data_IF_064745765963
#
_entry.id   IF_064745765963
#
_cell.length_a   1.000
_cell.length_b   1.000
_cell.length_c   1.000
_cell.angle_alpha   90.00
_cell.angle_beta   90.00
_cell.angle_gamma   90.00
#
_symmetry.space_group_name_H-M   'P 1'
#
loop_
_entity.id
_entity.type
_entity.pdbx_description
1 polymer ?
#
# COMPACT_ATOMS: atom_id res chain seq x y z
N UNK A 1 -13.83 -16.23 3.78
CA UNK A 1 -13.02 -16.22 4.75
C UNK A 1 -11.84 -16.54 4.28
N UNK A 2 -11.51 -18.24 5.07
CA UNK A 2 -10.27 -18.77 4.67
C UNK A 2 -10.10 -18.87 3.07
N UNK A 3 -10.51 -18.42 2.44
CA UNK A 3 -10.30 -17.87 1.14
C UNK A 3 -9.08 -16.87 0.30
N UNK A 4 -9.96 -15.69 1.64
CA UNK A 4 -8.45 -14.48 1.43
C UNK A 4 -7.21 -14.39 2.38
N UNK A 5 -7.46 -15.37 3.58
CA UNK A 5 -6.17 -15.94 3.93
C UNK A 5 -5.16 -16.51 3.18
N UNK A 6 -5.98 -17.69 2.74
CA UNK A 6 -5.24 -18.33 1.40
C UNK A 6 -4.39 -17.68 0.19
N UNK A 7 -5.45 -16.97 -0.09
CA UNK A 7 -5.10 -15.93 -1.19
C UNK A 7 -3.36 -14.74 -0.91
N UNK A 8 -3.54 -14.71 0.37
CA UNK A 8 -1.93 -13.53 0.93
C UNK A 8 -1.61 -15.01 1.83
N UNK A 9 -1.09 -15.85 1.86
CA UNK A 9 -0.18 -16.63 1.94
C UNK A 9 1.05 -16.41 1.77
N UNK A 10 1.92 -16.71 2.46
CA UNK A 10 3.55 -15.89 2.07
C UNK A 10 3.95 -14.56 1.55
N UNK A 11 2.87 -13.74 1.87
CA UNK A 11 3.16 -12.66 2.05
C UNK A 11 2.60 -11.71 2.87
N UNK A 12 1.90 -12.02 3.45
CA UNK A 12 1.60 -11.69 5.10
C UNK A 12 2.36 -12.75 6.54
N UNK A 13 2.83 -11.57 6.72
CA UNK A 13 3.67 -12.68 8.22
C UNK A 13 2.55 -13.24 9.49
N UNK A 14 2.78 -14.40 9.31
CA UNK A 14 1.42 -14.61 10.44
C UNK A 14 1.97 -13.92 12.11
N UNK A 15 0.38 -13.67 12.61
CA UNK A 15 0.72 -12.93 14.07
C UNK A 15 0.95 -11.30 14.14
N UNK A 16 1.22 -10.95 12.48
CA UNK A 16 1.41 -9.68 12.17
C UNK A 16 0.34 -8.84 12.79
N UNK A 17 0.26 -7.61 12.43
CA UNK A 17 -0.58 -6.58 12.51
C UNK A 17 -1.71 -6.37 11.23
N UNK A 18 -0.68 -6.71 10.04
CA UNK A 18 -1.54 -6.90 8.85
C UNK A 18 -2.25 -8.55 8.93
N UNK A 19 -1.99 -9.52 9.16
CA UNK A 19 -2.67 -10.63 9.25
C UNK A 19 -3.96 -10.35 10.43
N UNK A 20 -3.82 -9.47 10.95
CA UNK A 20 -4.89 -9.37 11.94
C UNK A 20 -6.37 -7.91 11.34
N UNK A 21 -5.86 -7.45 10.24
CA UNK A 21 -6.46 -6.27 9.26
C UNK A 21 -7.39 -7.63 8.72
N UNK A 22 -6.69 -8.60 8.19
CA UNK A 22 -7.34 -9.24 7.31
C UNK A 22 -8.45 -10.29 7.47
N UNK A 23 -8.80 -10.55 9.06
CA UNK A 23 -9.80 -11.10 9.40
C UNK A 23 -10.67 -10.32 9.42
N UNK A 24 -10.74 -9.13 9.57
CA UNK A 24 -11.67 -8.08 9.25
C UNK A 24 -12.60 -7.63 8.21
N UNK A 25 -11.53 -7.66 7.18
CA UNK A 25 -12.31 -7.71 5.88
C UNK A 25 -13.66 -8.18 5.42
N UNK A 26 -14.45 -7.80 4.69
CA UNK A 26 -15.24 -8.62 4.62
C UNK A 26 -15.26 -9.13 3.02
N UNK A 27 -14.80 -10.01 2.44
CA UNK A 27 -14.74 -10.11 0.94
C UNK A 27 -15.70 -9.84 0.06
N UNK A 28 -17.02 -10.16 0.46
CA UNK A 28 -17.88 -9.44 -0.35
C UNK A 28 -18.34 -7.90 -0.25
N UNK A 29 -17.77 -7.20 0.16
CA UNK A 29 -17.58 -6.29 0.68
C UNK A 29 -16.44 -4.85 -0.05
N UNK A 30 -15.20 -5.77 -1.02
CA UNK A 30 -14.44 -5.37 -1.38
C UNK A 30 -14.94 -4.29 -2.74
N UNK A 31 -14.14 -2.78 -2.56
CA UNK A 31 -14.50 -2.10 -3.76
C UNK A 31 -13.62 -3.17 -4.36
N UNK A 32 -14.22 -3.07 -5.76
CA UNK A 32 -14.30 -3.52 -7.36
C UNK A 32 -12.51 -2.78 -7.82
N UNK A 33 -12.77 -1.20 -7.74
CA UNK A 33 -11.80 -0.68 -8.55
C UNK A 33 -11.43 0.44 -7.44
N UNK A 34 -10.01 1.28 -7.08
CA UNK A 34 -9.52 1.50 -6.05
C UNK A 34 -8.77 2.58 -7.02
N UNK A 35 -9.17 3.63 -6.50
CA UNK A 35 -8.22 5.30 -7.16
C UNK A 35 -7.56 5.36 -6.17
N UNK A 36 -5.97 6.00 -6.16
CA UNK A 36 -5.17 6.49 -5.41
C UNK A 36 -4.65 7.65 -5.95
N UNK A 37 -4.89 9.01 -5.41
CA UNK A 37 -3.97 10.50 -5.77
C UNK A 37 -3.12 10.39 -5.03
N UNK A 38 -1.73 10.38 -5.25
CA UNK A 38 -0.15 9.82 -5.17
C UNK A 38 0.00 11.45 -4.76
N UNK A 39 -0.11 12.55 -4.29
CA UNK A 39 -0.27 13.75 -3.97
C UNK A 39 0.97 13.91 -2.64
N UNK A 40 1.82 15.03 -2.63
CA UNK A 40 2.84 15.71 -1.27
C UNK A 40 3.87 15.09 -1.56
N UNK A 41 4.45 14.54 -3.07
CA UNK A 41 5.91 14.28 -3.27
C UNK A 41 7.03 14.90 -3.19
N UNK A 42 6.80 16.88 -3.93
CA UNK A 42 7.32 17.45 -3.21
C UNK A 42 7.39 18.17 -2.16
N UNK A 43 6.52 18.44 -1.50
CA UNK A 43 6.44 18.13 -0.06
C UNK A 43 7.16 17.68 0.91
N UNK A 44 7.32 16.21 0.53
CA UNK A 44 8.05 15.75 1.18
C UNK A 44 9.36 15.33 0.82
N UNK A 45 9.96 15.95 0.09
CA UNK A 45 11.26 16.19 -0.43
C UNK A 45 12.00 17.77 0.20
N UNK A 46 11.07 18.59 0.09
CA UNK A 46 11.17 19.71 0.71
C UNK A 46 11.40 19.92 2.35
N UNK A 47 10.48 18.87 3.18
CA UNK A 47 11.17 18.43 4.34
C UNK A 47 11.97 17.76 4.75
N UNK A 48 12.97 17.45 3.37
CA UNK A 48 13.94 16.43 3.98
C UNK A 48 15.27 17.37 3.04
N UNK A 49 15.49 18.60 2.69
CA UNK A 49 16.32 19.31 2.20
C UNK A 49 16.80 18.98 1.03
N UNK A 50 15.71 18.20 0.20
CA UNK A 50 15.99 17.34 -1.22
C UNK A 50 15.24 18.02 -2.49
N UNK A 51 15.76 18.01 -3.34
CA UNK A 51 15.32 18.45 -4.75
C UNK A 51 13.52 17.86 -5.08
N UNK A 52 13.32 18.26 -5.59
CA UNK A 52 11.45 17.65 -5.67
C UNK A 52 11.51 16.52 -6.79
N UNK A 53 12.27 16.56 -7.44
CA UNK A 53 12.35 15.48 -8.62
C UNK A 53 13.00 13.80 -7.69
N UNK A 54 13.29 14.01 -6.52
CA UNK A 54 13.65 12.83 -5.41
C UNK A 54 12.49 12.79 -4.96
N UNK A 55 11.22 14.00 -4.72
CA UNK A 55 10.16 13.35 -3.97
C UNK A 55 9.05 12.37 -5.30
N UNK A 56 9.49 12.86 -6.87
CA UNK A 56 8.88 12.14 -7.81
C UNK A 56 9.41 10.64 -7.85
N UNK A 57 10.66 10.37 -7.54
CA UNK A 57 11.13 9.13 -7.46
C UNK A 57 10.32 8.64 -6.53
N UNK A 58 10.48 8.68 -5.44
CA UNK A 58 9.87 8.20 -4.07
C UNK A 58 8.55 7.51 -4.43
N UNK A 59 7.62 8.53 -4.81
CA UNK A 59 6.48 8.40 -5.34
C UNK A 59 6.63 7.47 -6.48
N UNK A 60 7.01 6.94 -7.78
CA UNK A 60 7.05 5.86 -8.12
C UNK A 60 7.20 4.59 -7.59
N UNK A 61 8.77 5.04 -6.82
CA UNK A 61 8.84 3.72 -5.94
C UNK A 61 7.70 3.24 -4.87
N UNK A 62 7.08 4.27 -4.72
CA UNK A 62 5.75 4.10 -3.78
C UNK A 62 4.33 3.45 -4.48
N UNK A 63 4.35 3.73 -5.68
CA UNK A 63 3.32 3.25 -6.74
C UNK A 63 3.49 1.77 -7.51
N UNK A 64 4.95 1.62 -7.46
CA UNK A 64 5.34 0.12 -7.54
C UNK A 64 5.07 -1.13 -6.64
N UNK A 65 5.40 -0.66 -5.54
CA UNK A 65 4.91 -1.54 -3.96
C UNK A 65 3.05 -1.62 -3.66
N UNK A 66 2.40 -0.63 -4.38
CA UNK A 66 1.06 -0.51 -4.27
C UNK A 66 0.79 -1.31 -5.08
N UNK A 67 1.53 -1.29 -6.39
CA UNK A 67 0.53 -2.34 -7.60
C UNK A 67 1.59 -4.10 -7.45
N UNK A 68 2.44 -3.91 -7.21
CA UNK A 68 3.32 -4.65 -7.41
C UNK A 68 3.28 -5.96 -6.16
#
# INVERSE_FOLDING_TARGET
MEDLQKRFEGFIKPGSREALLLTQIHPERLPHHVAIIMDGNGRWALRRQKPRVVGHRAGAKAARRIVE
#
